data_IF_675674633132
#
_entry.id   IF_675674633132
#
_cell.length_a   1.000
_cell.length_b   1.000
_cell.length_c   1.000
_cell.angle_alpha   90.00
_cell.angle_beta   90.00
_cell.angle_gamma   90.00
#
_symmetry.space_group_name_H-M   'P 1'
#
loop_
_entity.id
_entity.type
_entity.pdbx_description
1 polymer ?
#
# COMPACT_ATOMS: atom_id res chain seq x y z
N UNK A 1 35.17 -8.81 -9.21
CA UNK A 1 34.08 -8.10 -8.73
C UNK A 1 34.21 -6.97 -9.42
N UNK A 2 33.19 -7.53 -10.84
CA UNK A 2 32.66 -6.53 -12.10
C UNK A 2 32.62 -4.77 -11.48
N UNK A 3 32.99 -4.28 -12.33
CA UNK A 3 32.48 -2.79 -12.53
C UNK A 3 31.12 -2.27 -12.61
N UNK A 4 30.40 -3.33 -13.14
CA UNK A 4 28.60 -2.78 -13.43
C UNK A 4 28.11 -3.41 -11.47
N UNK A 5 28.45 -3.90 -10.95
CA UNK A 5 27.96 -4.05 -9.94
C UNK A 5 28.44 -3.01 -8.84
N UNK A 6 29.55 -2.43 -8.66
CA UNK A 6 30.22 -1.68 -8.05
C UNK A 6 29.26 0.00 -8.68
N UNK A 7 28.67 0.07 -9.89
CA UNK A 7 27.94 1.16 -10.47
C UNK A 7 26.68 1.46 -10.48
N UNK A 8 25.95 -0.20 -10.31
CA UNK A 8 24.91 0.01 -9.87
C UNK A 8 24.46 -0.46 -8.45
N UNK A 9 25.76 -0.65 -7.30
CA UNK A 9 25.56 -0.16 -5.78
C UNK A 9 25.81 1.21 -6.17
N UNK A 10 26.04 2.17 -6.42
CA UNK A 10 26.30 3.62 -6.05
C UNK A 10 25.21 4.30 -6.55
N UNK A 11 24.61 3.87 -7.72
CA UNK A 11 23.68 4.64 -8.18
C UNK A 11 22.27 4.34 -7.36
N UNK A 12 22.13 2.72 -7.04
CA UNK A 12 20.79 2.57 -5.54
C UNK A 12 21.46 3.23 -4.27
N UNK A 13 22.39 3.46 -4.22
CA UNK A 13 22.49 4.67 -2.64
C UNK A 13 22.57 6.19 -2.67
N UNK A 14 22.73 6.28 -4.22
CA UNK A 14 22.19 7.43 -4.44
C UNK A 14 20.43 7.84 -4.21
N UNK A 15 19.90 7.07 -4.82
CA UNK A 15 18.91 6.82 -5.49
C UNK A 15 18.08 6.88 -4.05
N UNK A 16 18.14 5.90 -2.64
CA UNK A 16 18.05 5.93 -1.69
C UNK A 16 17.85 7.00 -0.83
N UNK A 17 19.36 7.40 -0.94
CA UNK A 17 19.77 9.50 -0.47
C UNK A 17 18.32 10.00 -0.76
N UNK A 18 18.38 10.05 -2.52
CA UNK A 18 17.59 11.00 -2.90
C UNK A 18 16.00 10.55 -2.22
N UNK A 19 15.87 9.41 -1.90
CA UNK A 19 14.22 9.20 -1.52
C UNK A 19 14.34 9.91 -0.35
N UNK A 20 14.84 9.21 0.79
CA UNK A 20 15.38 9.90 2.18
C UNK A 20 15.12 10.95 2.29
N UNK A 21 16.10 12.10 1.40
CA UNK A 21 15.72 13.61 1.50
C UNK A 21 14.34 14.07 1.30
N UNK A 22 13.54 13.44 0.28
CA UNK A 22 12.34 14.06 -0.52
C UNK A 22 11.09 13.26 0.54
N UNK A 23 11.33 12.10 1.62
CA UNK A 23 10.35 11.74 2.62
C UNK A 23 10.57 13.02 3.97
N UNK A 24 12.20 13.66 4.15
CA UNK A 24 12.26 14.66 4.99
C UNK A 24 11.49 15.23 4.59
N UNK A 25 11.68 15.98 3.43
CA UNK A 25 10.80 17.29 2.67
C UNK A 25 9.52 17.37 3.01
N UNK A 26 9.13 16.25 2.47
CA UNK A 26 7.66 16.34 3.02
C UNK A 26 7.58 16.38 4.42
N UNK A 27 7.36 15.40 4.98
CA UNK A 27 7.61 15.55 6.34
C UNK A 27 7.74 16.87 7.34
N UNK A 28 8.80 17.61 6.89
CA UNK A 28 8.54 18.85 7.21
C UNK A 28 7.76 19.97 6.95
N UNK A 29 7.36 19.93 5.50
CA UNK A 29 6.48 21.28 5.16
C UNK A 29 4.84 20.47 5.85
N UNK A 30 4.69 19.30 6.01
CA UNK A 30 3.64 19.14 6.88
C UNK A 30 3.22 19.32 8.72
N UNK A 31 5.05 19.25 8.94
CA UNK A 31 5.16 19.89 10.17
C UNK A 31 4.69 21.07 10.49
N UNK A 32 5.56 21.92 9.37
CA UNK A 32 5.20 23.22 9.29
C UNK A 32 3.61 24.01 9.12
N UNK A 33 3.70 23.33 8.50
CA UNK A 33 1.84 23.57 7.88
C UNK A 33 1.34 23.73 9.32
N UNK A 34 1.42 22.52 10.02
CA UNK A 34 0.43 22.31 11.49
C UNK A 34 1.22 23.16 12.75
N UNK A 35 2.14 23.49 12.85
CA UNK A 35 3.27 24.91 13.83
C UNK A 35 2.34 25.90 13.11
N UNK A 36 1.74 26.32 11.88
CA UNK A 36 0.99 27.60 11.55
C UNK A 36 2.29 28.21 10.99
N UNK A 37 3.57 27.97 10.70
CA UNK A 37 4.04 28.76 9.68
C UNK A 37 3.62 29.04 8.73
N UNK A 38 4.14 30.32 7.95
CA UNK A 38 3.83 30.92 6.73
C UNK A 38 3.96 29.83 5.38
N UNK A 39 3.13 29.43 4.54
CA UNK A 39 3.38 29.62 3.22
C UNK A 39 4.25 29.44 2.62
N UNK A 40 4.60 30.65 2.87
CA UNK A 40 6.24 31.96 1.97
C UNK A 40 7.28 30.83 2.57
N UNK A 41 7.75 30.40 3.69
CA UNK A 41 8.92 29.72 4.11
C UNK A 41 8.66 28.25 3.34
N UNK A 42 7.45 27.70 2.62
CA UNK A 42 7.74 26.31 2.39
C UNK A 42 8.81 26.21 1.15
N UNK A 43 9.06 26.68 0.42
CA UNK A 43 10.12 26.62 -0.47
C UNK A 43 11.86 26.54 -0.09
N UNK A 44 11.74 27.16 0.90
CA UNK A 44 13.03 27.37 1.87
C UNK A 44 13.17 26.11 2.29
N UNK A 45 11.77 26.25 3.39
CA UNK A 45 12.04 24.49 3.78
C UNK A 45 12.69 23.15 3.49
N UNK A 46 11.80 23.31 1.74
CA UNK A 46 11.72 22.12 1.07
C UNK A 46 13.19 21.92 0.47
N UNK A 47 13.89 23.50 0.23
CA UNK A 47 15.07 23.08 -0.20
C UNK A 47 16.08 22.69 0.71
N UNK A 48 15.64 23.30 2.39
CA UNK A 48 17.11 22.90 3.01
C UNK A 48 16.68 21.58 3.76
N UNK A 49 15.13 20.45 3.39
CA UNK A 49 15.39 19.48 3.48
C UNK A 49 15.90 18.54 2.67
N UNK A 50 15.70 19.03 1.25
CA UNK A 50 16.40 18.44 0.10
C UNK A 50 17.66 18.07 -0.03
N UNK A 51 18.46 19.11 0.23
CA UNK A 51 20.01 19.36 0.67
C UNK A 51 20.92 18.88 2.12
N UNK A 52 19.72 18.96 3.21
CA UNK A 52 19.83 18.44 4.40
C UNK A 52 21.64 17.26 4.35
N UNK A 53 21.82 16.53 3.58
CA UNK A 53 23.09 15.29 3.81
C UNK A 53 24.02 16.08 2.95
N UNK A 54 23.86 17.07 2.02
CA UNK A 54 24.96 17.75 0.99
C UNK A 54 25.48 18.83 1.58
N UNK A 55 24.70 19.76 2.54
CA UNK A 55 25.09 20.92 3.29
C UNK A 55 25.92 19.68 4.89
N UNK A 56 26.98 19.69 4.94
CA UNK A 56 27.15 19.47 6.53
C UNK A 56 26.96 20.20 7.35
N UNK A 57 25.79 20.05 8.01
CA UNK A 57 24.86 20.84 9.09
C UNK A 57 25.29 21.10 10.31
N UNK A 58 26.51 19.60 10.48
CA UNK A 58 27.37 19.78 11.69
C UNK A 58 28.60 20.52 11.07
N UNK A 59 28.92 21.19 10.22
CA UNK A 59 30.51 22.23 9.89
C UNK A 59 30.34 22.96 9.73
N UNK A 60 29.53 23.58 8.52
CA UNK A 60 29.35 24.95 7.74
C UNK A 60 27.63 25.23 7.51
N UNK A 61 27.22 26.18 8.41
CA UNK A 61 25.46 26.15 8.33
C UNK A 61 25.47 27.63 7.23
N UNK A 62 26.40 28.14 6.80
CA UNK A 62 26.58 29.36 5.74
C UNK A 62 25.17 29.62 4.87
N UNK A 63 25.53 28.52 3.57
CA UNK A 63 24.35 28.44 2.61
C UNK A 63 22.58 28.68 3.13
N UNK A 64 22.75 27.87 4.17
CA UNK A 64 21.19 27.75 4.82
C UNK A 64 20.48 28.61 5.65
N UNK A 65 21.34 29.21 6.20
CA UNK A 65 21.42 30.31 6.91
C UNK A 65 20.70 31.73 6.18
N UNK A 66 21.66 31.70 5.33
CA UNK A 66 21.82 32.77 3.81
C UNK A 66 20.47 32.61 3.22
N UNK A 67 19.95 31.89 2.87
CA UNK A 67 18.87 31.70 1.70
C UNK A 67 17.85 31.85 2.95
N UNK A 68 17.35 31.51 3.65
CA UNK A 68 16.38 31.21 5.15
C UNK A 68 16.67 32.99 5.51
N UNK A 69 17.72 33.36 5.98
CA UNK A 69 17.85 35.09 5.85
C UNK A 69 17.20 36.12 5.30
N UNK A 70 17.73 35.40 3.90
CA UNK A 70 17.39 36.38 2.59
C UNK A 70 15.75 36.43 2.03
N UNK A 71 15.05 35.29 2.71
CA UNK A 71 13.82 34.71 2.57
C UNK A 71 12.91 35.83 3.73
N UNK A 72 13.62 35.68 5.45
CA UNK A 72 13.14 35.77 6.47
C UNK A 72 13.06 37.62 6.80
N UNK A 73 14.11 38.28 5.96
CA UNK A 73 14.83 39.54 6.07
C UNK A 73 13.48 40.17 4.98
N UNK A 74 13.10 39.68 4.02
CA UNK A 74 12.41 40.23 3.60
C UNK A 74 10.70 40.59 3.71
N UNK A 75 10.39 40.05 4.58
CA UNK A 75 9.16 39.81 4.91
C UNK A 75 9.18 40.41 7.20
N UNK A 76 10.28 40.63 6.98
CA UNK A 76 9.86 41.64 8.67
C UNK A 76 9.45 40.13 9.83
N UNK A 77 10.03 39.41 9.42
CA UNK A 77 10.13 38.10 10.62
C UNK A 77 11.42 38.40 11.61
N UNK A 78 11.72 37.69 12.82
CA UNK A 78 12.32 38.05 13.75
C UNK A 78 13.53 36.85 12.97
N UNK A 79 14.06 36.88 12.34
CA UNK A 79 15.24 35.94 11.56
C UNK A 79 15.44 34.66 12.45
N UNK A 80 16.09 34.86 13.35
CA UNK A 80 16.64 33.61 14.18
C UNK A 80 15.81 32.89 14.74
N UNK A 81 14.61 33.26 15.61
CA UNK A 81 13.43 32.68 15.72
C UNK A 81 13.24 31.19 15.10
N UNK A 82 12.81 32.02 13.79
CA UNK A 82 12.12 30.94 12.65
C UNK A 82 13.12 30.23 12.13
N UNK A 83 14.58 30.40 12.01
CA UNK A 83 15.46 29.70 11.39
C UNK A 83 15.81 28.70 12.23
N UNK A 84 15.56 28.70 13.59
CA UNK A 84 15.94 28.08 14.59
C UNK A 84 14.96 27.00 14.61
N UNK A 85 13.60 27.01 14.34
CA UNK A 85 12.35 26.23 14.27
C UNK A 85 12.30 25.56 13.13
N UNK A 86 12.60 25.91 11.85
CA UNK A 86 13.23 25.34 10.72
C UNK A 86 14.40 24.39 10.68
N UNK A 87 15.48 24.27 11.84
CA UNK A 87 16.49 23.80 11.46
C UNK A 87 16.12 22.44 12.76
N UNK A 88 15.23 22.64 13.42
CA UNK A 88 14.76 22.13 14.33
C UNK A 88 13.94 20.94 13.60
N UNK A 89 12.88 21.34 13.02
CA UNK A 89 11.82 20.29 12.25
C UNK A 89 12.13 19.61 11.17
N UNK A 90 13.80 20.09 10.47
CA UNK A 90 14.51 18.98 9.80
C UNK A 90 15.10 18.41 10.21
N UNK A 91 15.83 18.40 11.61
CA UNK A 91 15.94 17.32 12.52
C UNK A 91 15.28 16.48 13.24
N UNK A 92 14.13 17.07 13.84
CA UNK A 92 13.07 15.78 13.68
C UNK A 92 12.57 15.18 13.02
N UNK A 93 12.03 15.35 11.95
CA UNK A 93 11.58 14.57 10.35
C UNK A 93 13.17 13.79 10.06
N UNK A 94 14.00 14.01 9.78
CA UNK A 94 15.13 13.32 9.66
C UNK A 94 15.12 11.91 10.63
N UNK A 95 15.71 12.33 11.75
CA UNK A 95 15.17 11.45 12.96
C UNK A 95 14.10 10.18 12.39
N UNK A 96 13.01 10.47 13.03
CA UNK A 96 11.57 9.96 12.57
C UNK A 96 11.59 9.38 11.19
N UNK A 97 12.50 9.89 9.96
CA UNK A 97 12.62 9.12 8.62
C UNK A 97 13.40 8.15 9.04
N UNK A 98 14.38 8.10 9.71
CA UNK A 98 15.75 7.07 9.96
C UNK A 98 14.75 5.99 10.44
N UNK A 99 14.20 6.02 11.79
CA UNK A 99 14.03 5.43 12.84
C UNK A 99 12.70 4.71 12.21
N UNK A 100 11.53 5.32 11.37
CA UNK A 100 10.68 4.56 10.45
C UNK A 100 11.43 3.30 9.27
N UNK A 101 12.36 3.98 8.58
CA UNK A 101 13.11 3.25 8.00
C UNK A 101 13.82 1.78 8.92
N UNK A 102 14.24 2.24 9.95
CA UNK A 102 14.80 1.11 10.60
C UNK A 102 13.58 -0.36 11.09
N UNK A 103 12.19 0.63 11.66
CA UNK A 103 11.18 -0.20 11.94
C UNK A 103 11.56 -2.02 10.33
N UNK A 104 12.03 -1.49 9.64
CA UNK A 104 11.90 -2.68 9.09
C UNK A 104 12.70 -4.33 9.86
N UNK A 105 13.87 -3.51 10.40
CA UNK A 105 14.73 -4.65 11.08
C UNK A 105 14.45 -4.74 12.20
N UNK A 106 13.84 -3.88 13.39
CA UNK A 106 13.63 -3.99 14.36
C UNK A 106 12.49 -2.86 14.69
N UNK A 107 11.48 -4.13 14.71
CA UNK A 107 9.81 -3.01 15.39
C UNK A 107 9.98 -2.27 16.72
N UNK A 108 9.80 -1.44 16.38
CA UNK A 108 9.55 -0.59 17.31
C UNK A 108 8.03 -0.31 17.57
N UNK A 109 7.74 0.38 18.52
CA UNK A 109 6.44 0.83 18.26
C UNK A 109 6.51 2.86 17.89
N UNK A 110 5.72 2.71 17.25
CA UNK A 110 6.00 4.37 16.69
C UNK A 110 6.19 5.20 17.51
N UNK A 111 4.84 5.26 19.04
CA UNK A 111 4.92 6.22 20.10
C UNK A 111 6.13 6.22 21.30
N UNK A 112 6.83 4.66 21.05
CA UNK A 112 8.50 5.20 21.66
C UNK A 112 9.22 5.91 21.03
N UNK A 113 8.87 5.54 19.58
CA UNK A 113 9.93 6.37 18.75
C UNK A 113 10.08 8.16 19.10
N UNK A 114 8.67 8.34 18.93
CA UNK A 114 8.52 9.93 18.66
C UNK A 114 9.05 10.57 20.61
N UNK A 115 8.27 9.45 21.47
CA UNK A 115 8.82 9.86 22.77
C UNK A 115 10.68 10.14 22.86
N UNK A 116 11.32 9.56 21.81
CA UNK A 116 12.78 9.10 22.16
C UNK A 116 13.39 10.28 21.32
N UNK A 117 12.32 10.39 20.05
CA UNK A 117 12.53 11.92 19.23
C UNK A 117 12.35 13.45 20.44
N UNK A 118 11.46 13.30 21.09
CA UNK A 118 11.00 14.13 22.30
C UNK A 118 11.82 14.65 22.96
N UNK A 119 12.29 13.75 23.84
CA UNK A 119 13.36 13.85 25.09
C UNK A 119 14.86 14.33 24.15
N UNK A 120 15.01 13.95 22.31
CA UNK A 120 16.37 14.43 22.13
C UNK A 120 16.35 16.05 21.16
N UNK A 121 14.77 16.49 21.14
CA UNK A 121 14.55 17.58 20.81
C UNK A 121 15.12 18.46 21.99
N UNK A 122 14.25 18.12 23.15
CA UNK A 122 14.51 19.02 24.59
C UNK A 122 15.99 19.06 24.62
N UNK A 123 16.80 17.86 24.83
CA UNK A 123 18.37 17.86 24.45
C UNK A 123 18.92 19.13 24.04
N UNK A 124 18.86 18.85 22.40
CA UNK A 124 19.24 19.77 21.82
C UNK A 124 18.80 21.57 21.61
N UNK A 125 17.83 21.52 22.53
CA UNK A 125 17.03 23.01 22.64
C UNK A 125 16.25 23.03 21.66
N UNK A 126 15.26 22.47 20.81
CA UNK A 126 14.44 22.65 19.94
C UNK A 126 13.16 22.53 20.65
N UNK A 127 12.18 22.83 20.14
CA UNK A 127 10.61 23.22 20.47
C UNK A 127 9.98 21.78 20.57
N UNK A 128 9.54 20.88 21.81
CA UNK A 128 8.84 19.99 21.70
C UNK A 128 7.99 19.49 20.96
N UNK A 129 6.73 20.90 21.14
CA UNK A 129 5.78 20.96 20.43
C UNK A 129 6.23 20.31 18.99
N UNK A 130 6.58 20.72 18.49
CA UNK A 130 6.96 20.05 17.09
C UNK A 130 6.92 18.66 16.95
N UNK A 131 7.03 17.69 17.98
CA UNK A 131 7.10 16.36 17.85
C UNK A 131 5.09 16.10 18.31
N UNK A 132 4.44 16.52 18.93
CA UNK A 132 3.36 16.58 19.03
C UNK A 132 2.74 17.15 17.91
N UNK A 133 3.00 17.61 16.97
CA UNK A 133 2.58 17.70 15.66
C UNK A 133 2.33 16.68 14.88
N UNK A 134 3.37 15.48 14.64
CA UNK A 134 3.57 14.68 14.56
C UNK A 134 2.99 13.74 14.77
N UNK A 135 2.98 13.41 16.56
CA UNK A 135 1.62 12.55 17.20
C UNK A 135 0.30 12.68 16.94
N UNK A 136 -0.33 14.22 16.49
CA UNK A 136 -1.45 14.06 15.99
C UNK A 136 -1.59 13.36 15.06
N UNK A 137 -1.07 13.31 14.02
CA UNK A 137 -1.15 12.66 12.69
C UNK A 137 -1.40 10.67 13.13
N UNK A 138 -0.90 10.66 14.58
CA UNK A 138 -1.60 8.94 14.75
C UNK A 138 -3.28 8.47 14.70
N UNK A 139 -3.50 7.50 14.30
CA UNK A 139 -4.90 6.64 14.80
C UNK A 139 -4.62 5.24 15.48
N UNK A 140 -4.14 5.79 16.50
CA UNK A 140 -3.96 4.37 17.65
C UNK A 140 -4.84 3.42 18.02
N UNK A 141 -6.23 3.69 17.46
CA UNK A 141 -7.51 2.60 17.78
C UNK A 141 -7.05 2.22 16.61
N UNK A 142 -6.77 2.34 15.52
CA UNK A 142 -6.97 1.60 14.11
C UNK A 142 -6.94 -0.14 14.17
N UNK A 143 -5.56 -0.42 14.69
CA UNK A 143 -5.19 -1.89 14.78
C UNK A 143 -6.73 -2.57 15.51
N UNK A 144 -7.08 -1.79 16.90
CA UNK A 144 -7.60 -2.14 17.34
C UNK A 144 -9.28 -2.58 17.43
N UNK A 145 -9.99 -1.30 16.15
CA UNK A 145 -10.91 -1.71 15.51
C UNK A 145 -10.88 -2.55 14.66
N UNK A 146 -9.69 -2.72 13.98
CA UNK A 146 -9.48 -4.01 12.75
C UNK A 146 -9.86 -5.38 13.63
N UNK A 147 -9.14 -5.36 15.13
CA UNK A 147 -9.27 -6.74 15.36
C UNK A 147 -10.98 -7.17 16.50
N UNK A 148 -11.57 -5.99 16.53
CA UNK A 148 -12.63 -6.04 17.31
C UNK A 148 -13.54 -6.29 16.05
N UNK A 149 -13.23 -6.40 14.96
CA UNK A 149 -14.23 -6.26 13.86
C UNK A 149 -15.17 -4.88 13.49
N UNK A 150 -15.10 -3.77 14.38
CA UNK A 150 -15.61 -2.80 14.15
C UNK A 150 -14.87 -2.00 13.10
N UNK A 151 -15.82 -1.42 12.14
CA UNK A 151 -15.38 -0.24 11.30
C UNK A 151 -15.10 -0.72 9.95
N UNK A 152 -15.11 -2.18 9.49
CA UNK A 152 -14.98 -2.95 8.33
C UNK A 152 -16.01 -2.84 8.35
N UNK A 153 -16.91 -2.69 7.03
CA UNK A 153 -17.87 -2.60 6.59
C UNK A 153 -18.93 -4.28 6.69
N UNK A 154 -20.43 -4.25 6.47
CA UNK A 154 -21.01 -5.34 7.36
C UNK A 154 -20.75 -6.21 6.10
N UNK A 155 -20.23 -5.81 4.90
CA UNK A 155 -20.21 -7.11 4.17
C UNK A 155 -18.51 -7.93 4.12
N UNK A 156 -17.91 -7.64 5.18
CA UNK A 156 -16.74 -8.47 5.63
C UNK A 156 -17.43 -9.98 6.13
N UNK A 157 -18.06 -9.73 6.79
CA UNK A 157 -18.62 -11.51 7.07
C UNK A 157 -19.16 -11.67 6.16
N UNK A 158 -19.95 -11.00 4.61
CA UNK A 158 -20.22 -11.87 3.81
C UNK A 158 -19.16 -12.30 2.72
N UNK A 159 -17.89 -11.78 2.66
CA UNK A 159 -16.77 -11.50 2.16
C UNK A 159 -16.23 -13.26 2.47
N UNK A 160 -16.25 -13.11 4.16
CA UNK A 160 -15.56 -14.14 4.89
C UNK A 160 -16.30 -15.55 3.98
N UNK A 161 -17.56 -15.82 4.12
CA UNK A 161 -18.54 -16.79 3.88
C UNK A 161 -18.04 -17.22 2.62
N UNK A 162 -18.03 -16.11 1.59
CA UNK A 162 -17.85 -16.38 0.03
C UNK A 162 -16.43 -17.14 -0.48
N UNK A 163 -15.66 -16.67 0.27
CA UNK A 163 -14.60 -17.19 0.15
C UNK A 163 -14.32 -18.33 0.80
N UNK A 164 -14.43 -18.57 2.04
CA UNK A 164 -14.48 -19.92 2.96
C UNK A 164 -15.50 -21.12 1.98
N UNK A 165 -16.17 -20.51 0.71
CA UNK A 165 -16.99 -21.32 0.03
C UNK A 165 -16.09 -21.70 -1.12
N UNK A 166 -15.97 -21.00 -1.81
CA UNK A 166 -15.05 -20.48 -3.01
C UNK A 166 -13.48 -21.26 -3.21
N UNK A 167 -13.01 -20.71 -1.92
CA UNK A 167 -11.20 -20.53 -1.87
C UNK A 167 -10.88 -21.60 -2.52
N UNK A 168 -11.37 -23.53 -2.17
CA UNK A 168 -10.65 -24.25 -2.83
C UNK A 168 -10.49 -24.58 -4.05
N UNK A 169 -9.13 -25.46 -4.30
CA UNK A 169 -9.54 -25.22 -6.11
C UNK A 169 -9.80 -26.40 -6.26
N UNK A 170 -10.51 -26.64 -7.08
CA UNK A 170 -11.39 -27.73 -7.34
C UNK A 170 -12.42 -27.55 -8.66
N UNK A 171 -13.08 -28.32 -8.87
CA UNK A 171 -13.79 -28.20 -10.21
C UNK A 171 -15.33 -27.70 -9.32
N UNK A 172 -15.81 -26.65 -9.26
CA UNK A 172 -17.60 -26.54 -8.93
C UNK A 172 -18.54 -26.89 -9.81
N UNK A 173 -19.63 -27.34 -9.26
CA UNK A 173 -20.64 -27.44 -9.85
C UNK A 173 -21.50 -26.61 -9.97
N UNK A 174 -22.51 -26.41 -10.92
CA UNK A 174 -23.20 -25.47 -11.55
C UNK A 174 -23.80 -25.14 -10.53
N UNK A 175 -24.82 -26.12 -9.69
CA UNK A 175 -25.90 -25.67 -8.90
C UNK A 175 -24.93 -25.40 -6.56
N UNK A 176 -23.60 -25.51 -6.97
CA UNK A 176 -22.97 -25.17 -5.69
C UNK A 176 -22.27 -23.54 -6.16
N UNK A 177 -22.52 -23.02 -7.19
CA UNK A 177 -21.95 -21.69 -7.05
C UNK A 177 -23.60 -21.33 -7.41
N UNK A 178 -24.70 -21.40 -7.79
CA UNK A 178 -25.99 -20.79 -7.56
C UNK A 178 -26.40 -20.95 -6.71
N UNK A 179 -25.89 -21.71 -5.64
CA UNK A 179 -26.56 -22.00 -3.89
C UNK A 179 -25.61 -20.37 -2.91
N UNK A 180 -23.97 -20.46 -4.01
CA UNK A 180 -23.27 -19.41 -3.08
C UNK A 180 -24.21 -17.85 -3.79
N UNK A 181 -24.17 -17.53 -4.97
CA UNK A 181 -25.06 -16.66 -5.89
C UNK A 181 -26.49 -16.18 -4.96
N UNK A 182 -27.30 -17.25 -4.45
CA UNK A 182 -28.64 -17.39 -4.23
C UNK A 182 -28.32 -16.26 -2.97
N UNK A 183 -27.43 -16.47 -2.05
CA UNK A 183 -27.52 -15.92 -0.47
C UNK A 183 -27.20 -14.13 -0.36
N UNK A 184 -26.76 -13.73 -1.87
CA UNK A 184 -27.10 -12.11 -1.71
C UNK A 184 -27.43 -11.83 -2.72
N UNK A 185 -28.31 -10.84 -2.89
CA UNK A 185 -28.89 -10.30 -4.00
C UNK A 185 -28.28 -9.77 -5.10
N UNK A 186 -27.32 -9.07 -4.37
CA UNK A 186 -25.83 -8.34 -4.91
C UNK A 186 -24.99 -9.30 -6.20
N UNK A 187 -24.53 -10.11 -5.65
CA UNK A 187 -23.77 -11.79 -6.20
C UNK A 187 -24.82 -12.19 -7.27
N UNK A 188 -25.93 -12.01 -7.18
CA UNK A 188 -26.49 -12.90 -8.02
C UNK A 188 -26.98 -11.92 -9.64
N UNK A 189 -27.40 -10.66 -8.78
CA UNK A 189 -27.34 -9.40 -9.98
C UNK A 189 -26.13 -9.26 -10.92
N UNK A 190 -24.63 -8.89 -9.92
CA UNK A 190 -23.48 -9.17 -10.52
C UNK A 190 -23.01 -9.95 -11.70
N UNK A 191 -23.21 -11.47 -11.42
CA UNK A 191 -22.77 -12.22 -12.16
C UNK A 191 -24.12 -12.48 -13.28
N UNK A 192 -24.96 -12.13 -13.40
CA UNK A 192 -26.27 -12.12 -14.27
C UNK A 192 -25.81 -10.87 -15.21
N UNK A 193 -25.75 -9.97 -14.72
CA UNK A 193 -24.89 -8.79 -14.97
C UNK A 193 -23.62 -8.81 -16.01
N UNK A 194 -22.65 -9.31 -15.43
CA UNK A 194 -21.61 -9.68 -16.48
C UNK A 194 -21.72 -10.87 -17.41
N UNK A 195 -22.28 -11.50 -17.21
CA UNK A 195 -23.01 -12.85 -18.30
C UNK A 195 -23.20 -12.03 -19.63
N UNK A 196 -24.70 -11.17 -19.10
CA UNK A 196 -25.17 -9.96 -20.27
C UNK A 196 -24.36 -8.91 -20.67
N UNK A 197 -23.10 -8.95 -20.41
CA UNK A 197 -22.20 -7.59 -20.40
C UNK A 197 -22.03 -7.80 -22.15
N UNK A 198 -21.48 -6.55 -23.20
CA UNK A 198 -21.00 -6.49 -24.22
C UNK A 198 -20.23 -7.32 -24.63
N UNK A 199 -18.83 -7.49 -23.46
CA UNK A 199 -17.93 -8.15 -23.26
C UNK A 199 -17.99 -9.97 -24.04
N UNK A 200 -19.26 -10.81 -23.18
CA UNK A 200 -19.57 -12.11 -23.50
C UNK A 200 -21.09 -12.07 -24.38
N UNK A 201 -21.36 -10.84 -25.01
CA UNK A 201 -22.53 -10.51 -26.11
C UNK A 201 -23.26 -11.66 -26.29
N UNK A 202 -24.30 -12.67 -25.01
CA UNK A 202 -24.82 -13.67 -25.44
C UNK A 202 -25.98 -12.81 -26.66
N UNK A 203 -26.48 -13.95 -27.04
CA UNK A 203 -27.46 -13.73 -28.71
C UNK A 203 -29.31 -13.52 -27.79
N UNK A 204 -29.23 -13.49 -26.73
CA UNK A 204 -30.49 -13.68 -25.96
C UNK A 204 -30.05 -13.07 -24.40
N UNK A 205 -30.66 -12.25 -24.09
CA UNK A 205 -30.73 -11.80 -22.57
C UNK A 205 -31.02 -12.82 -21.79
N UNK A 206 -29.85 -13.15 -20.91
CA UNK A 206 -29.66 -14.32 -19.74
C UNK A 206 -30.76 -13.47 -18.38
N UNK A 207 -31.50 -14.55 -18.12
CA UNK A 207 -32.53 -13.86 -17.11
C UNK A 207 -31.85 -14.91 -15.41
N UNK A 208 -31.89 -15.73 -15.35
CA UNK A 208 -31.17 -16.73 -14.47
C UNK A 208 -29.54 -17.07 -13.53
N UNK A 209 -28.99 -17.13 -12.53
CA UNK A 209 -28.23 -17.54 -12.29
C UNK A 209 -27.65 -18.84 -13.05
N UNK A 210 -28.61 -19.51 -12.98
CA UNK A 210 -27.89 -20.98 -13.81
C UNK A 210 -27.69 -20.33 -15.13
N UNK A 211 -28.40 -19.88 -15.95
CA UNK A 211 -28.41 -19.37 -17.23
C UNK A 211 -26.64 -18.45 -17.86
N UNK A 212 -26.63 -18.19 -16.99
CA UNK A 212 -25.42 -17.03 -16.77
C UNK A 212 -24.17 -17.83 -16.08
N UNK A 213 -24.14 -19.11 -15.62
CA UNK A 213 -23.17 -19.99 -15.09
C UNK A 213 -23.02 -20.25 -16.37
N UNK A 214 -23.85 -21.36 -16.66
CA UNK A 214 -23.48 -22.31 -17.79
C UNK A 214 -23.33 -21.52 -19.12
N UNK A 215 -23.74 -19.85 -19.36
CA UNK A 215 -23.02 -20.11 -20.34
C UNK A 215 -21.18 -18.94 -20.41
N UNK A 216 -21.24 -18.48 -19.28
CA UNK A 216 -20.00 -18.01 -18.91
C UNK A 216 -18.91 -19.24 -18.85
N UNK A 217 -19.19 -20.42 -17.97
CA UNK A 217 -18.17 -21.40 -17.45
C UNK A 217 -18.13 -21.26 -16.24
N UNK A 218 -17.78 -22.64 -15.18
CA UNK A 218 -17.83 -22.28 -13.86
C UNK A 218 -16.68 -21.69 -13.36
N UNK A 219 -15.26 -21.56 -14.19
CA UNK A 219 -14.50 -20.93 -13.53
C UNK A 219 -14.46 -19.47 -13.53
N UNK A 220 -15.04 -18.58 -14.54
CA UNK A 220 -15.76 -17.52 -14.66
C UNK A 220 -16.65 -17.23 -13.89
N UNK A 221 -17.73 -17.76 -13.63
CA UNK A 221 -18.62 -17.54 -12.48
C UNK A 221 -18.58 -17.67 -11.41
N UNK A 222 -16.87 -18.89 -10.77
CA UNK A 222 -16.12 -18.65 -9.22
C UNK A 222 -15.97 -17.21 -9.49
N UNK A 223 -14.93 -16.34 -10.26
CA UNK A 223 -14.12 -15.49 -10.18
C UNK A 223 -14.84 -14.54 -10.46
N UNK A 224 -16.40 -14.12 -11.06
CA UNK A 224 -17.08 -13.07 -10.75
C UNK A 224 -17.50 -13.43 -9.53
N UNK A 225 -18.10 -14.15 -8.83
CA UNK A 225 -18.51 -14.28 -7.32
C UNK A 225 -17.41 -13.66 -6.57
N UNK A 226 -16.19 -14.28 -6.36
CA UNK A 226 -15.32 -13.65 -5.45
C UNK A 226 -15.18 -12.41 -5.42
N UNK A 227 -14.91 -11.95 -6.62
CA UNK A 227 -14.38 -10.06 -6.98
C UNK A 227 -15.96 -9.25 -6.76
N UNK A 228 -17.04 -10.04 -6.76
CA UNK A 228 -18.31 -9.12 -6.78
C UNK A 228 -18.37 -8.93 -4.94
N UNK A 229 -18.19 -9.84 -4.34
CA UNK A 229 -18.29 -9.68 -2.75
C UNK A 229 -17.06 -8.47 -2.54
N UNK A 230 -16.63 -8.62 -2.90
CA UNK A 230 -15.66 -7.63 -2.04
C UNK A 230 -15.94 -6.02 -2.50
N UNK A 231 -16.61 -6.09 -3.82
CA UNK A 231 -16.82 -4.38 -4.69
C UNK A 231 -17.69 -3.85 -3.79
N UNK A 232 -18.62 -4.00 -3.23
CA UNK A 232 -19.32 -3.05 -2.15
C UNK A 232 -18.17 -2.30 -1.07
N UNK A 233 -17.47 -2.72 -0.82
CA UNK A 233 -16.29 -2.20 0.07
C UNK A 233 -15.17 -1.21 -0.47
N UNK A 234 -15.45 -1.28 -1.81
CA UNK A 234 -14.78 -0.29 -3.04
C UNK A 234 -15.81 0.69 -3.57
N UNK A 235 -17.17 0.58 -3.11
CA UNK A 235 -17.85 1.51 -3.75
C UNK A 235 -17.93 3.05 -3.47
N UNK A 236 -16.90 3.72 -2.96
CA UNK A 236 -16.68 4.92 -2.71
C UNK A 236 -15.50 5.28 -3.88
N UNK A 237 -16.38 6.76 -4.21
CA UNK A 237 -15.37 7.13 -5.32
C UNK A 237 -14.01 7.56 -5.40
N UNK A 238 -13.31 7.29 -4.12
CA UNK A 238 -11.60 7.80 -3.90
C UNK A 238 -11.17 5.93 -3.30
N UNK A 239 -11.72 5.30 -3.96
CA UNK A 239 -11.14 3.78 -3.77
C UNK A 239 -11.48 3.09 -5.21
N UNK A 240 -11.66 3.83 -5.80
CA UNK A 240 -11.89 2.79 -7.28
C UNK A 240 -10.36 2.84 -7.86
N UNK A 241 -9.49 3.37 -7.56
CA UNK A 241 -8.14 3.35 -8.09
C UNK A 241 -7.62 1.76 -7.67
N UNK A 242 -7.64 1.90 -5.63
CA UNK A 242 -7.29 0.76 -4.81
C UNK A 242 -8.50 -0.91 -5.72
N UNK A 243 -9.31 -0.58 -6.02
CA UNK A 243 -10.22 -1.62 -6.76
C UNK A 243 -9.96 -2.02 -8.36
N UNK A 244 -9.06 -0.80 -8.97
CA UNK A 244 -8.39 -1.48 -10.15
C UNK A 244 -7.25 -2.00 -10.11
N UNK A 245 -6.65 -1.82 -8.77
CA UNK A 245 -5.30 -2.33 -8.72
C UNK A 245 -5.92 -3.99 -8.10
N UNK A 246 -6.67 -3.96 -7.22
CA UNK A 246 -6.67 -5.56 -6.96
C UNK A 246 -6.70 -6.39 -7.86
N UNK A 247 -7.84 -5.66 -9.02
CA UNK A 247 -8.21 -6.60 -10.22
C UNK A 247 -7.31 -7.10 -11.55
N UNK A 248 -5.61 -6.15 -11.22
CA UNK A 248 -5.00 -6.16 -12.05
C UNK A 248 -3.93 -7.28 -11.02
N UNK A 249 -3.82 -6.72 -10.42
CA UNK A 249 -3.08 -7.72 -8.99
C UNK A 249 -4.08 -9.76 -9.22
N UNK A 250 -4.63 -9.33 -8.91
CA UNK A 250 -5.75 -11.09 -8.86
C UNK A 250 -5.57 -11.67 -10.67
N UNK A 251 -5.73 -10.62 -11.54
CA UNK A 251 -5.50 -11.22 -12.58
C UNK A 251 -3.59 -11.58 -13.26
N UNK A 252 -2.73 -11.14 -12.34
CA UNK A 252 -1.80 -11.11 -12.90
C UNK A 252 -0.82 -12.92 -11.85
N UNK A 253 -1.48 -12.48 -10.47
CA UNK A 253 -1.25 -13.85 -9.81
C UNK A 253 -2.33 -14.88 -10.44
N UNK A 254 -3.59 -15.17 -10.61
CA UNK A 254 -4.32 -15.97 -11.40
C UNK A 254 -3.56 -16.40 -12.74
N UNK A 255 -2.40 -15.67 -13.50
CA UNK A 255 -1.96 -16.00 -14.51
C UNK A 255 -0.50 -16.62 -14.34
N UNK A 256 0.22 -16.12 -13.68
CA UNK A 256 1.30 -16.20 -13.34
C UNK A 256 1.69 -17.89 -12.57
N UNK A 257 0.70 -18.33 -11.22
CA UNK A 257 0.15 -19.16 -10.99
C UNK A 257 0.13 -20.71 -12.15
N UNK A 258 -0.33 -20.35 -12.84
CA UNK A 258 0.16 -21.76 -13.77
C UNK A 258 1.51 -21.95 -14.24
N UNK A 259 2.16 -20.86 -13.68
CA UNK A 259 3.64 -21.26 -13.93
C UNK A 259 4.57 -21.85 -12.84
N UNK A 260 4.07 -22.01 -11.51
CA UNK A 260 4.36 -22.12 -10.25
C UNK A 260 3.52 -23.79 -9.87
N UNK A 261 4.51 -24.75 -8.63
CA UNK A 261 3.83 -25.68 -8.42
C UNK A 261 3.12 -25.69 -6.73
N UNK A 262 3.68 -24.84 -6.44
CA UNK A 262 2.73 -24.17 -5.53
C UNK A 262 1.75 -23.55 -5.11
N UNK A 263 1.28 -22.87 -6.16
CA UNK A 263 0.20 -21.95 -6.01
C UNK A 263 -1.13 -22.32 -7.19
N UNK A 264 -2.19 -22.38 -6.81
CA UNK A 264 -3.20 -23.07 -7.79
C UNK A 264 -3.64 -21.14 -8.27
N UNK A 265 -4.36 -20.79 -9.96
CA UNK A 265 -4.60 -20.20 -10.57
C UNK A 265 -5.85 -19.54 -9.28
N UNK A 266 -6.69 -20.49 -8.96
CA UNK A 266 -7.52 -19.49 -8.13
C UNK A 266 -7.00 -18.93 -6.64
N UNK A 267 -6.23 -19.54 -6.14
CA UNK A 267 -5.45 -18.97 -4.82
C UNK A 267 -4.53 -18.22 -5.21
N UNK A 268 -3.88 -17.91 -6.25
CA UNK A 268 -3.20 -16.71 -7.12
C UNK A 268 -4.48 -15.60 -6.75
N UNK A 269 -5.85 -15.52 -7.76
CA UNK A 269 -6.89 -14.79 -7.97
C UNK A 269 -6.92 -14.33 -6.55
N UNK A 270 -7.44 -15.48 -5.52
CA UNK A 270 -7.20 -14.89 -3.90
C UNK A 270 -6.56 -13.71 -3.38
N UNK A 271 -5.80 -14.17 -3.56
CA UNK A 271 -4.19 -13.25 -2.71
C UNK A 271 -4.07 -12.23 -3.70
N UNK A 272 -4.22 -11.87 -4.87
CA UNK A 272 -3.97 -10.46 -5.82
C UNK A 272 -5.58 -10.00 -5.65
N UNK A 273 -6.39 -10.05 -5.12
CA UNK A 273 -7.55 -9.66 -4.69
C UNK A 273 -7.76 -8.92 -3.14
N UNK A 274 -6.90 -9.53 -2.54
CA UNK A 274 -6.94 -9.32 -0.87
C UNK A 274 -5.89 -8.55 -0.37
N UNK A 275 -4.50 -8.36 -1.16
CA UNK A 275 -3.16 -8.13 -0.60
C UNK A 275 -3.51 -6.98 -0.26
N UNK A 276 -4.02 -5.66 -0.84
CA UNK A 276 -4.47 -4.47 -0.05
C UNK A 276 -5.55 -4.55 0.78
N UNK A 277 -5.90 -5.16 1.39
CA UNK A 277 -7.35 -5.03 2.02
C UNK A 277 -7.22 -4.15 3.09
N UNK A 278 -5.81 -4.34 3.43
CA UNK A 278 -5.35 -2.83 4.70
C UNK A 278 -5.24 -1.92 4.36
N UNK A 279 -4.78 -1.48 2.77
CA UNK A 279 -5.26 -0.05 2.72
C UNK A 279 -6.13 0.49 2.61
N UNK A 280 -7.36 -0.80 2.07
CA UNK A 280 -8.67 0.16 1.92
C UNK A 280 -9.66 -0.28 3.47
N UNK A 281 -9.10 -0.74 4.26
CA UNK A 281 -9.28 -0.60 5.84
C UNK A 281 -8.68 0.98 5.95
N UNK A 282 -7.79 0.96 5.90
CA UNK A 282 -6.82 2.04 6.16
C UNK A 282 -7.71 3.55 6.10
N UNK A 283 -7.82 3.39 4.84
CA UNK A 283 -8.47 4.60 3.60
C UNK A 283 -10.29 4.73 4.16
N UNK A 284 -11.05 3.88 4.68
CA UNK A 284 -12.28 3.58 5.32
C UNK A 284 -12.12 4.49 6.29
N UNK A 285 -11.42 3.63 7.73
CA UNK A 285 -11.48 4.01 8.84
C UNK A 285 -10.54 5.59 9.24
N UNK A 286 -9.99 6.06 8.29
CA UNK A 286 -9.16 6.96 8.44
C UNK A 286 -9.51 8.45 8.08
N UNK A 287 -10.98 8.53 7.07
CA UNK A 287 -11.34 9.22 6.42
C UNK A 287 -10.74 11.09 6.86
N UNK A 288 -10.87 11.46 7.95
CA UNK A 288 -10.69 12.56 8.71
C UNK A 288 -9.20 13.19 8.77
N UNK A 289 -8.30 12.19 8.50
CA UNK A 289 -6.95 12.50 8.57
C UNK A 289 -6.41 12.23 7.09
N UNK A 290 -6.96 11.82 6.05
CA UNK A 290 -6.56 11.37 4.79
C UNK A 290 -5.84 12.68 3.82
N UNK A 291 -6.42 13.69 4.08
CA UNK A 291 -5.45 14.77 3.38
C UNK A 291 -4.13 15.01 3.96
N UNK A 292 -3.69 14.76 5.31
CA UNK A 292 -2.25 14.93 5.45
C UNK A 292 -1.56 13.57 5.02
N UNK A 293 -1.83 12.51 5.21
CA UNK A 293 -1.19 11.26 4.62
C UNK A 293 -1.43 11.42 3.00
N UNK A 294 -2.58 11.66 2.29
CA UNK A 294 -2.15 11.96 1.01
C UNK A 294 -1.26 13.07 0.54
N UNK A 295 -1.34 14.22 0.83
CA UNK A 295 -0.15 14.97 0.70
C UNK A 295 1.10 14.38 1.17
N UNK A 296 1.88 13.58 1.90
CA UNK A 296 2.78 13.22 2.43
C UNK A 296 3.10 12.09 0.90
N UNK A 297 2.14 11.15 0.65
CA UNK A 297 2.59 10.42 -0.75
C UNK A 297 2.86 11.39 -1.89
N UNK A 298 1.99 12.64 -2.33
CA UNK A 298 2.02 13.16 -3.29
C UNK A 298 3.83 13.67 -3.08
N UNK A 299 3.78 14.20 -1.86
CA UNK A 299 5.00 14.48 -1.81
C UNK A 299 6.92 13.58 -1.96
N UNK A 300 6.37 11.93 -2.12
CA UNK A 300 7.00 11.43 -2.79
C UNK A 300 7.22 10.18 -1.78
N UNK A 301 6.82 10.32 -0.46
CA UNK A 301 6.41 9.46 0.19
C UNK A 301 5.46 7.72 0.27
N UNK A 302 6.68 6.78 0.11
CA UNK A 302 5.83 5.64 0.31
C UNK A 302 4.37 5.39 1.16
N UNK A 303 3.63 4.86 0.39
CA UNK A 303 2.17 4.20 1.32
C UNK A 303 2.54 3.85 2.29
N UNK A 304 3.30 2.82 2.73
CA UNK A 304 3.52 1.67 3.54
C UNK A 304 4.20 2.77 4.40
N UNK A 305 5.42 3.79 4.31
CA UNK A 305 6.06 4.49 5.49
C UNK A 305 4.48 5.52 6.01
N UNK A 306 4.14 5.94 5.02
CA UNK A 306 2.61 6.87 5.49
C UNK A 306 2.10 6.16 6.79
N UNK A 307 1.67 4.89 6.03
CA UNK A 307 1.22 4.26 7.36
C UNK A 307 1.45 4.28 8.29
N UNK A 308 2.38 3.15 8.54
CA UNK A 308 3.64 2.78 9.61
C UNK A 308 3.94 4.54 10.30
N UNK A 309 3.83 5.77 10.01
CA UNK A 309 3.50 6.81 10.47
C UNK A 309 2.35 7.11 11.18
N UNK A 310 1.33 6.87 10.58
CA UNK A 310 0.08 7.33 11.27
C UNK A 310 -0.55 5.77 12.16
N UNK A 311 -0.27 4.96 11.39
CA UNK A 311 -1.18 3.95 12.11
C UNK A 311 -0.46 2.84 12.80
N UNK A 312 1.09 2.96 12.95
CA UNK A 312 1.76 1.75 13.36
C UNK A 312 2.22 0.56 12.40
N UNK A 313 1.62 0.28 11.36
CA UNK A 313 1.55 -0.62 10.71
C UNK A 313 1.73 -0.37 9.00
N UNK A 314 2.06 -0.85 8.46
CA UNK A 314 1.52 -0.66 6.68
C UNK A 314 0.80 -1.99 6.68
N UNK A 315 -0.16 -1.45 5.00
CA UNK A 315 -1.24 -2.52 5.04
C UNK A 315 -1.14 -3.67 4.55
N UNK A 316 0.15 -4.51 4.47
CA UNK A 316 0.78 -5.68 4.53
C UNK A 316 0.24 -5.91 5.86
N UNK A 317 0.79 -5.71 7.05
CA UNK A 317 0.37 -5.55 8.36
C UNK A 317 -1.21 -5.60 8.73
N UNK A 318 -1.73 -4.85 8.61
CA UNK A 318 -3.60 -4.56 8.46
C UNK A 318 -3.98 -5.57 8.02
N UNK A 319 -3.68 -5.73 6.79
CA UNK A 319 -4.22 -6.72 5.99
C UNK A 319 -4.36 -8.49 6.35
N UNK A 320 -2.80 -8.48 6.64
CA UNK A 320 -2.62 -9.82 7.33
C UNK A 320 -3.36 -10.15 8.34
N UNK A 321 -3.80 -8.95 9.96
CA UNK A 321 -4.13 -9.35 10.92
C UNK A 321 -5.90 -9.65 10.28
N UNK A 322 -6.35 -9.00 9.29
CA UNK A 322 -7.72 -9.04 8.76
C UNK A 322 -7.96 -10.20 8.30
N UNK A 323 -6.93 -10.91 7.54
CA UNK A 323 -7.45 -12.30 6.65
C UNK A 323 -7.22 -13.28 7.96
N UNK A 324 -6.42 -12.82 9.04
CA UNK A 324 -6.10 -13.96 10.15
C UNK A 324 -7.21 -14.55 10.78
N UNK A 325 -8.00 -13.37 11.23
CA UNK A 325 -9.48 -12.74 11.88
C UNK A 325 -10.67 -13.22 11.09
N UNK A 326 -10.04 -13.25 9.51
CA UNK A 326 -11.80 -14.26 8.72
C UNK A 326 -11.21 -15.65 8.64
N UNK A 327 -9.69 -16.77 9.12
CA UNK A 327 -9.38 -17.51 9.07
C UNK A 327 -9.21 -17.69 7.94
N UNK A 328 -8.45 -17.25 7.40
CA UNK A 328 -7.61 -18.09 6.32
C UNK A 328 -6.33 -18.48 6.64
N UNK A 329 -5.78 -19.38 5.40
CA UNK A 329 -4.74 -20.40 5.63
C UNK A 329 -3.60 -19.19 5.83
N UNK A 330 -2.68 -19.71 6.96
CA UNK A 330 -1.35 -19.03 7.29
C UNK A 330 -0.23 -18.52 6.24
N UNK A 331 -0.13 -19.40 5.22
CA UNK A 331 0.73 -18.94 3.90
C UNK A 331 -0.13 -17.91 3.23
N UNK A 332 -1.19 -17.68 2.76
CA UNK A 332 -2.04 -16.57 2.02
C UNK A 332 -1.90 -15.40 3.39
N UNK A 333 -1.80 -15.32 4.88
CA UNK A 333 -1.62 -14.37 5.57
C UNK A 333 -0.25 -13.61 5.81
N UNK A 334 0.86 -14.74 5.65
CA UNK A 334 2.15 -14.29 5.82
C UNK A 334 2.18 -13.87 4.11
N UNK A 335 1.82 -14.34 3.39
CA UNK A 335 2.28 -13.16 1.92
C UNK A 335 1.27 -12.16 1.80
N UNK A 336 0.66 -12.12 2.39
CA UNK A 336 -0.02 -10.25 2.15
C UNK A 336 0.73 -9.76 3.51
N UNK A 337 1.33 -10.41 4.25
CA UNK A 337 1.80 -9.49 5.27
C UNK A 337 2.95 -8.97 4.75
N UNK A 338 3.85 -10.05 4.33
CA UNK A 338 5.38 -9.54 3.85
C UNK A 338 5.36 -9.39 2.11
N UNK A 339 4.38 -9.21 1.44
CA UNK A 339 4.31 -8.83 0.01
C UNK A 339 5.70 -7.46 -0.03
N UNK A 340 5.60 -6.73 0.91
CA UNK A 340 6.40 -5.34 0.20
C UNK A 340 8.20 -5.84 0.65
N UNK A 341 7.64 -7.03 1.87
CA UNK A 341 9.11 -7.50 1.97
C UNK A 341 9.52 -8.63 1.88
N UNK A 342 9.72 -9.26 0.77
CA UNK A 342 9.63 -10.87 0.46
C UNK A 342 10.39 -11.48 1.33
N UNK A 343 11.54 -11.02 1.60
CA UNK A 343 12.90 -11.68 2.03
C UNK A 343 12.50 -11.71 3.71
N UNK A 344 11.59 -11.36 4.12
CA UNK A 344 11.21 -11.80 5.22
C UNK A 344 10.65 -12.88 5.93
N UNK A 345 9.23 -13.35 4.77
CA UNK A 345 8.20 -14.34 4.41
C UNK A 345 9.16 -15.82 4.45
N UNK A 346 8.45 -17.08 5.18
CA UNK A 346 9.37 -18.32 4.81
C UNK A 346 8.74 -18.83 3.82
N UNK A 347 7.67 -18.81 3.44
CA UNK A 347 6.97 -19.38 1.97
C UNK A 347 7.30 -18.64 0.93
N UNK A 348 7.58 -19.12 -0.26
CA UNK A 348 7.42 -18.70 -1.65
C UNK A 348 6.68 -17.26 -2.20
N UNK A 349 5.31 -18.05 -1.15
CA UNK A 349 4.20 -16.78 -1.74
C UNK A 349 4.16 -15.50 -1.81
N UNK A 350 5.31 -14.81 -0.88
CA UNK A 350 5.14 -12.79 -0.44
C UNK A 350 6.22 -12.98 -1.93
N UNK A 351 7.25 -13.57 -2.28
CA UNK A 351 8.07 -13.03 -3.58
C UNK A 351 7.24 -13.32 -5.00
N UNK A 352 6.26 -14.49 -4.62
CA UNK A 352 5.02 -14.32 -5.99
C UNK A 352 4.11 -12.98 -6.14
N UNK A 353 3.85 -12.74 -4.63
CA UNK A 353 2.88 -11.79 -4.77
C UNK A 353 3.75 -10.28 -5.50
N UNK A 354 5.21 -10.21 -4.43
CA UNK A 354 5.81 -9.10 -5.08
C UNK A 354 6.26 -8.90 -6.53
N UNK A 355 6.19 -9.65 -7.46
CA UNK A 355 6.51 -10.45 -8.91
C UNK A 355 5.36 -9.50 -9.30
N UNK A 356 4.30 -10.23 -9.04
CA UNK A 356 2.93 -9.81 -9.67
C UNK A 356 2.83 -9.06 -9.82
N UNK A 357 2.84 -8.01 -8.72
CA UNK A 357 2.58 -6.74 -8.53
C UNK A 357 3.31 -5.92 -9.40
N UNK A 358 4.89 -5.82 -9.33
CA UNK A 358 6.02 -5.33 -10.27
C UNK A 358 5.44 -4.87 -11.48
N UNK A 359 5.01 -6.61 -12.23
CA UNK A 359 4.41 -6.62 -13.10
C UNK A 359 3.19 -6.21 -13.74
N UNK A 360 2.31 -5.84 -13.04
CA UNK A 360 1.04 -5.54 -12.90
C UNK A 360 0.93 -4.14 -13.61
N UNK A 361 2.47 -3.46 -13.33
CA UNK A 361 3.02 -1.88 -13.32
C UNK A 361 2.17 -0.75 -12.46
N UNK A 362 1.48 -1.05 -11.33
CA UNK A 362 0.75 -0.38 -10.36
C UNK A 362 2.00 0.36 -9.56
N UNK A 363 3.05 -0.48 -8.99
CA UNK A 363 4.22 -0.11 -7.87
C UNK A 363 4.95 1.31 -8.11
N UNK A 364 4.40 2.78 -7.34
CA UNK A 364 4.68 3.49 -7.21
C UNK A 364 6.33 4.04 -7.21
N UNK A 365 7.30 2.73 -6.37
CA UNK A 365 8.53 2.59 -6.18
C UNK A 365 9.31 1.90 -7.32
N UNK A 366 10.25 1.78 -7.81
CA UNK A 366 11.10 1.60 -8.75
C UNK A 366 11.50 0.32 -8.09
N UNK A 367 11.68 -0.73 -8.08
CA UNK A 367 12.05 -2.05 -7.48
C UNK A 367 13.47 -2.37 -7.35
N UNK A 368 13.77 -2.89 -6.45
CA UNK A 368 15.72 -2.67 -6.35
C UNK A 368 15.64 -4.27 -6.93
N UNK A 369 16.42 -4.18 -7.97
CA UNK A 369 16.96 -5.64 -9.11
C UNK A 369 17.47 -6.22 -7.97
N UNK A 370 18.05 -6.36 -7.11
CA UNK A 370 18.24 -7.44 -5.95
C UNK A 370 16.97 -7.77 -5.51
N UNK A 371 16.02 -7.54 -5.44
CA UNK A 371 14.64 -7.56 -4.71
C UNK A 371 14.20 -8.49 -5.77
N UNK A 372 13.96 -7.96 -7.11
CA UNK A 372 13.47 -8.82 -8.05
C UNK A 372 13.98 -10.27 -8.45
N UNK A 373 15.40 -10.32 -8.17
CA UNK A 373 16.45 -11.60 -8.28
C UNK A 373 15.69 -12.60 -7.53
N UNK A 374 15.78 -11.86 -6.19
CA UNK A 374 15.59 -13.02 -5.01
C UNK A 374 13.77 -13.25 -5.16
N UNK A 375 13.52 -12.61 -5.43
CA UNK A 375 11.91 -13.09 -5.78
C UNK A 375 12.02 -14.39 -6.84
N UNK A 376 12.40 -13.59 -7.97
CA UNK A 376 12.44 -15.32 -9.10
C UNK A 376 13.15 -16.33 -8.44
N UNK A 377 14.41 -16.05 -8.08
CA UNK A 377 15.06 -17.21 -7.21
C UNK A 377 14.15 -18.11 -6.12
N UNK A 378 13.57 -17.23 -5.86
CA UNK A 378 12.70 -18.14 -4.56
C UNK A 378 11.38 -18.84 -5.06
N UNK A 379 10.87 -18.28 -6.06
CA UNK A 379 9.28 -18.26 -7.17
C UNK A 379 9.90 -19.72 -8.06
N UNK A 380 11.01 -19.46 -8.86
CA UNK A 380 11.35 -20.65 -9.80
C UNK A 380 10.49 -19.87 -10.74
N UNK A 381 10.46 -18.43 -11.12
CA UNK A 381 9.77 -17.83 -11.92
C UNK A 381 10.80 -17.27 -12.81
N UNK A 382 10.84 -16.92 -14.04
CA UNK A 382 11.93 -16.19 -14.81
C UNK A 382 10.79 -14.92 -15.47
N UNK A 383 11.98 -14.52 -15.87
CA UNK A 383 11.37 -13.18 -16.53
C UNK A 383 10.34 -13.19 -18.10
N UNK A 384 10.63 -14.64 -18.64
CA UNK A 384 9.78 -14.57 -19.63
C UNK A 384 8.69 -15.73 -19.02
N UNK A 385 8.29 -15.88 -18.13
CA UNK A 385 7.11 -16.43 -17.64
C UNK A 385 6.39 -15.31 -17.17
N UNK A 386 6.85 -14.11 -16.46
CA UNK A 386 6.22 -12.82 -16.42
C UNK A 386 5.44 -12.42 -17.10
N UNK A 387 6.33 -12.31 -18.51
CA UNK A 387 6.11 -11.99 -20.15
C UNK A 387 4.56 -12.87 -20.82
N UNK A 388 4.11 -13.91 -20.25
CA UNK A 388 3.42 -15.11 -20.68
C UNK A 388 1.74 -14.83 -20.09
N UNK A 389 1.83 -13.88 -19.11
CA UNK A 389 0.29 -13.94 -18.56
C UNK A 389 -0.73 -13.52 -19.54
N UNK A 390 -1.43 -14.40 -20.36
CA UNK A 390 -2.27 -13.61 -21.09
C UNK A 390 -3.12 -12.91 -20.46
N UNK A 391 -3.55 -11.80 -21.76
CA UNK A 391 -4.56 -10.43 -21.63
C UNK A 391 -5.86 -10.59 -20.87
N UNK A 392 -6.31 -9.93 -19.87
CA UNK A 392 -7.53 -10.24 -19.06
C UNK A 392 -8.76 -10.87 -20.04
N UNK A 393 -9.31 -11.94 -19.82
CA UNK A 393 -10.37 -12.34 -19.80
C UNK A 393 -11.70 -11.43 -20.21
N UNK A 394 -12.91 -11.60 -20.24
CA UNK A 394 -13.93 -11.21 -20.50
C UNK A 394 -14.56 -10.53 -19.14
N UNK A 395 -14.45 -11.77 -18.04
CA UNK A 395 -14.95 -12.00 -16.25
C UNK A 395 -14.51 -10.46 -16.10
N UNK A 396 -12.81 -10.54 -15.99
CA UNK A 396 -11.72 -9.63 -15.66
C UNK A 396 -12.21 -7.96 -16.31
N UNK A 397 -12.27 -8.13 -17.38
CA UNK A 397 -12.64 -6.83 -18.17
C UNK A 397 -13.96 -6.04 -18.12
N UNK A 398 -15.15 -7.48 -17.40
CA UNK A 398 -16.60 -6.41 -17.22
C UNK A 398 -16.40 -6.27 -15.77
N UNK A 399 -15.77 -7.29 -14.86
CA UNK A 399 -15.48 -6.73 -13.38
C UNK A 399 -15.10 -5.53 -12.97
N UNK A 400 -14.08 -4.84 -14.24
CA UNK A 400 -13.01 -3.79 -13.82
C UNK A 400 -13.72 -2.82 -14.40
N UNK A 401 -14.73 -2.88 -15.26
CA UNK A 401 -15.96 -2.40 -15.57
C UNK A 401 -16.82 -1.24 -15.07
N UNK A 402 -17.03 -2.13 -14.20
CA UNK A 402 -18.37 -1.94 -13.10
C UNK A 402 -17.97 -1.46 -12.39
N UNK A 403 -16.71 -0.89 -11.89
CA UNK A 403 -16.57 -0.03 -10.57
C UNK A 403 -16.79 1.31 -10.70
#
# INVERSE_FOLDING_TARGET
MDRCLLRADVEERNAATHRHCRRVAALALEVARASGLPSSLDPVLEQAALFHHSLDLARKPKPLDRLALDVLGAEGFDGISELHMLKGIIAMCNLVDEQIEALEFEPKEIDEILEEISEFAAFEGFDPCLVDHLRSFRCRDLLCRIESGDGLPVEARSAQRVFRALWQERDYEVEELEGVAHRDPVLAGTLVGVANSALYSPSRKLSSVEQAISYIGTVAARRVLMAAVLRPLFASSGLRRLWSHAMNSAHYCSGLAEHTSFLGAGEGLILGLLHDLGALAAEFLDRKRGNARARLVEGGCPSTYTEKLFFGADHGEIGSRILAGWGFPEHLVEAVRYHHQPERAEAPLAAFLYLAEFWSGVDEDLPSFYRVEHCLARTGLSLESLTQVPPADNAFKALRSVA
#
